data_IF_327385924556
#
_entry.id   IF_327385924556
#
_cell.length_a   1.000
_cell.length_b   1.000
_cell.length_c   1.000
_cell.angle_alpha   90.00
_cell.angle_beta   90.00
_cell.angle_gamma   90.00
#
_symmetry.space_group_name_H-M   'P 1'
#
loop_
_entity.id
_entity.type
_entity.pdbx_description
1 polymer ?
#
# COMPACT_ATOMS: atom_id res chain seq x y z
N UNK A 1 -10.25 24.99 21.69
CA UNK A 1 -8.57 25.42 22.53
C UNK A 1 -7.55 25.41 21.06
N UNK A 2 -6.93 26.35 21.35
CA UNK A 2 -5.31 25.62 21.00
C UNK A 2 -4.36 25.08 22.02
N UNK A 3 -3.99 24.27 21.71
CA UNK A 3 -2.91 23.37 23.11
C UNK A 3 -1.79 22.67 22.33
N UNK A 4 -1.32 23.85 21.24
CA UNK A 4 -0.09 23.53 20.69
C UNK A 4 0.65 23.59 21.75
N UNK A 5 1.60 23.96 22.74
CA UNK A 5 2.27 23.78 23.97
C UNK A 5 2.03 23.53 25.30
N UNK A 6 0.47 22.67 25.20
CA UNK A 6 0.17 21.68 26.50
C UNK A 6 0.71 20.64 27.18
N UNK A 7 1.10 20.78 28.20
CA UNK A 7 1.88 20.03 28.78
C UNK A 7 1.65 18.80 29.18
N UNK A 8 0.29 18.66 29.48
CA UNK A 8 -0.29 17.04 29.23
C UNK A 8 -0.68 16.34 27.97
N UNK A 9 -0.82 16.96 26.93
CA UNK A 9 -0.91 16.98 25.59
C UNK A 9 0.63 16.30 25.23
N UNK A 10 1.99 17.28 25.38
CA UNK A 10 2.69 16.66 25.35
C UNK A 10 3.31 15.53 25.76
N UNK A 11 2.79 14.98 27.27
CA UNK A 11 3.21 14.18 27.86
C UNK A 11 2.66 12.42 26.92
N UNK A 12 1.00 12.96 27.08
CA UNK A 12 0.39 11.64 26.08
C UNK A 12 0.69 11.32 24.89
N UNK A 13 1.48 12.80 24.14
CA UNK A 13 2.02 12.64 22.27
C UNK A 13 3.34 11.51 22.71
N UNK A 14 4.18 12.27 24.13
CA UNK A 14 5.68 11.40 23.53
C UNK A 14 5.18 9.58 24.57
N UNK A 15 4.75 9.78 25.59
CA UNK A 15 4.39 8.50 25.73
C UNK A 15 3.75 7.66 24.94
N UNK A 16 3.04 7.76 23.87
CA UNK A 16 2.70 7.22 23.13
C UNK A 16 2.58 6.83 21.38
N UNK A 17 4.13 7.61 21.67
CA UNK A 17 5.05 7.64 20.27
C UNK A 17 4.17 8.19 19.02
N UNK A 18 3.22 9.28 19.34
CA UNK A 18 2.52 9.45 18.42
C UNK A 18 3.29 10.03 17.10
N UNK A 19 2.58 10.02 15.85
CA UNK A 19 3.32 10.57 14.57
C UNK A 19 2.65 12.30 14.74
N UNK A 20 3.09 12.74 13.77
CA UNK A 20 2.38 14.29 13.82
C UNK A 20 1.31 14.51 13.11
N UNK A 21 0.88 13.58 12.13
CA UNK A 21 -1.01 13.56 11.71
C UNK A 21 -2.08 12.77 13.45
N UNK A 22 -1.09 11.79 14.08
CA UNK A 22 -1.65 11.18 15.12
C UNK A 22 -1.73 12.74 16.45
N UNK A 23 -1.00 13.21 16.01
CA UNK A 23 -0.59 14.33 17.75
C UNK A 23 -1.42 15.87 16.92
N UNK A 24 -1.73 16.18 15.87
CA UNK A 24 -2.96 16.44 15.48
C UNK A 24 -4.15 16.55 15.77
N UNK A 25 -4.11 15.05 15.12
CA UNK A 25 -5.65 15.04 15.88
C UNK A 25 -5.89 14.70 17.17
N UNK A 26 -5.10 14.45 18.30
CA UNK A 26 -5.01 14.04 19.53
C UNK A 26 -5.62 15.57 19.98
N UNK A 27 -3.88 16.66 19.83
CA UNK A 27 -4.71 17.97 20.16
C UNK A 27 -6.03 18.47 19.40
N UNK A 28 -6.30 18.29 18.55
CA UNK A 28 -7.85 18.61 18.08
C UNK A 28 -8.71 18.66 18.95
N UNK A 29 -9.19 17.11 18.96
CA UNK A 29 -10.10 16.02 19.45
C UNK A 29 -10.37 16.34 20.55
N UNK A 30 -9.29 16.84 21.76
CA UNK A 30 -9.27 17.06 22.93
C UNK A 30 -9.52 18.44 23.41
N UNK A 31 -9.13 19.21 22.38
CA UNK A 31 -9.27 20.57 22.41
C UNK A 31 -10.98 20.74 22.31
N UNK A 32 -11.14 20.33 21.57
CA UNK A 32 -12.77 19.96 21.36
C UNK A 32 -13.53 20.26 22.42
N UNK A 33 -12.61 18.70 22.99
CA UNK A 33 -13.51 18.11 24.50
C UNK A 33 -13.83 19.24 25.67
N UNK A 34 -11.69 19.93 25.78
CA UNK A 34 -11.73 21.26 26.55
C UNK A 34 -13.07 22.15 26.53
N UNK A 35 -12.86 22.85 25.33
CA UNK A 35 -13.86 23.45 24.81
C UNK A 35 -15.43 23.39 25.10
N UNK A 36 -16.05 22.19 25.03
CA UNK A 36 -17.56 21.83 25.54
C UNK A 36 -17.29 21.34 26.65
N UNK A 37 -16.55 21.46 27.88
CA UNK A 37 -17.16 20.91 29.45
C UNK A 37 -16.14 22.59 29.74
N UNK A 38 -15.59 22.97 29.12
CA UNK A 38 -15.36 24.78 29.54
C UNK A 38 -14.00 24.89 30.49
N UNK A 39 -13.08 23.65 30.61
CA UNK A 39 -11.75 23.21 31.18
C UNK A 39 -10.77 23.23 30.29
N UNK A 40 -9.53 23.60 31.10
CA UNK A 40 -8.01 22.91 30.17
C UNK A 40 -8.06 21.86 30.28
N UNK A 41 -6.88 21.10 29.97
CA UNK A 41 -6.21 19.28 30.42
C UNK A 41 -5.79 19.63 31.71
N UNK A 42 -5.33 20.60 32.11
CA UNK A 42 -4.23 20.75 33.60
C UNK A 42 -6.20 20.63 34.38
N UNK A 43 -6.67 21.28 34.06
CA UNK A 43 -7.88 21.55 35.30
C UNK A 43 -9.05 20.20 35.07
N UNK A 44 -8.70 19.54 34.00
CA UNK A 44 -9.50 18.20 34.01
C UNK A 44 -8.92 17.16 34.64
N UNK A 45 -7.87 17.17 34.79
CA UNK A 45 -6.78 15.86 35.47
C UNK A 45 -6.70 16.38 37.05
N UNK A 46 -7.01 17.87 37.24
CA UNK A 46 -7.08 18.20 38.54
C UNK A 46 -8.38 18.33 39.43
N UNK A 47 -8.92 18.61 38.65
CA UNK A 47 -10.80 17.64 39.09
C UNK A 47 -11.09 16.39 39.20
N UNK A 48 -10.21 15.44 38.36
CA UNK A 48 -10.58 14.30 38.65
C UNK A 48 -9.40 13.80 39.64
N UNK A 49 -8.54 14.69 40.36
CA UNK A 49 -7.52 13.90 41.20
C UNK A 49 -8.33 14.17 42.71
N UNK A 50 -9.07 15.77 42.62
CA UNK A 50 -10.10 15.94 43.91
C UNK A 50 -11.04 15.11 44.26
N UNK A 51 -11.58 14.18 43.29
CA UNK A 51 -12.52 13.55 43.15
C UNK A 51 -12.06 11.99 43.34
N UNK A 52 -11.27 11.85 43.60
CA UNK A 52 -10.88 10.23 43.25
C UNK A 52 -11.47 9.19 44.67
N UNK A 53 -11.34 9.99 45.96
CA UNK A 53 -12.04 9.28 46.72
C UNK A 53 -13.36 8.95 46.48
N UNK A 54 -14.12 9.55 45.71
CA UNK A 54 -15.77 10.00 45.33
C UNK A 54 -16.07 8.12 44.66
N UNK A 55 -16.76 8.03 44.74
CA UNK A 55 -17.59 6.99 44.04
C UNK A 55 -17.75 7.65 42.51
N UNK A 56 -17.44 6.23 41.29
CA UNK A 56 -17.25 6.98 40.27
C UNK A 56 -18.19 7.41 39.31
N UNK A 57 -19.64 7.23 40.03
CA UNK A 57 -20.78 7.67 39.86
C UNK A 57 -21.05 9.32 39.57
N UNK A 58 -20.28 9.44 41.30
CA UNK A 58 -20.64 11.18 41.75
C UNK A 58 -19.45 12.21 41.51
N UNK A 59 -18.54 11.69 41.31
CA UNK A 59 -17.22 12.20 40.24
C UNK A 59 -18.05 12.99 38.65
N UNK A 60 -17.41 14.59 38.42
CA UNK A 60 -18.28 15.01 37.19
C UNK A 60 -17.33 14.26 36.07
N UNK A 61 -16.36 13.49 35.66
CA UNK A 61 -15.94 13.25 34.51
C UNK A 61 -17.01 12.49 34.17
N UNK A 62 -17.93 11.80 34.59
CA UNK A 62 -19.38 10.93 34.01
C UNK A 62 -19.98 11.58 33.82
N UNK A 63 -20.22 13.16 34.17
CA UNK A 63 -21.38 14.35 33.28
C UNK A 63 -20.67 14.83 32.27
N UNK A 64 -19.44 15.03 31.94
CA UNK A 64 -18.24 15.70 30.92
C UNK A 64 -18.26 15.00 29.79
N UNK A 65 -18.40 13.35 30.39
CA UNK A 65 -18.51 12.51 28.86
C UNK A 65 -19.55 12.36 28.34
N UNK A 66 -20.92 12.95 29.35
CA UNK A 66 -21.95 12.86 28.80
C UNK A 66 -22.54 13.65 27.78
N UNK A 67 -22.10 14.63 28.63
CA UNK A 67 -21.92 16.39 27.64
C UNK A 67 -20.99 16.14 26.15
N UNK A 68 -20.30 15.21 25.99
CA UNK A 68 -19.11 14.78 25.17
C UNK A 68 -19.85 14.53 24.20
N UNK A 69 -20.43 13.07 24.67
CA UNK A 69 -21.28 12.19 24.00
C UNK A 69 -22.26 12.92 23.27
N UNK A 70 -23.09 13.44 23.86
CA UNK A 70 -24.11 14.47 23.97
C UNK A 70 -24.00 15.33 22.72
N UNK A 71 -22.51 15.91 22.22
CA UNK A 71 -22.26 17.11 21.27
C UNK A 71 -21.58 15.98 20.04
N UNK A 72 -21.08 15.01 20.30
CA UNK A 72 -20.78 13.96 19.24
C UNK A 72 -22.00 13.43 18.00
N UNK A 73 -22.78 13.04 19.15
CA UNK A 73 -24.10 12.76 18.35
C UNK A 73 -24.62 13.42 17.21
N UNK A 74 -24.52 14.94 18.13
CA UNK A 74 -25.30 16.19 16.97
C UNK A 74 -24.59 16.13 16.16
N UNK A 75 -23.42 16.27 15.74
CA UNK A 75 -22.22 16.21 15.04
C UNK A 75 -22.81 15.70 13.72
N UNK A 76 -22.03 16.13 12.37
CA UNK A 76 -21.79 15.91 11.41
C UNK A 76 -20.69 14.79 11.13
N UNK A 77 -20.24 14.34 11.90
CA UNK A 77 -19.45 13.34 11.73
C UNK A 77 -19.46 11.97 11.85
N UNK A 78 -18.76 11.15 10.94
CA UNK A 78 -19.67 9.79 10.95
C UNK A 78 -19.14 8.87 12.36
N UNK A 79 -19.98 7.85 12.36
CA UNK A 79 -20.42 7.04 13.58
C UNK A 79 -18.97 6.77 14.16
N UNK A 80 -18.04 5.81 13.18
CA UNK A 80 -16.13 5.49 13.11
C UNK A 80 -15.66 6.81 14.17
N UNK A 81 -15.49 8.15 12.99
CA UNK A 81 -15.08 9.23 13.71
C UNK A 81 -15.49 9.47 14.84
N UNK A 82 -16.97 9.73 15.29
CA UNK A 82 -17.42 9.57 16.62
C UNK A 82 -17.08 9.15 17.56
N UNK A 83 -16.58 7.53 17.22
CA UNK A 83 -16.28 6.75 18.36
C UNK A 83 -14.56 6.72 18.41
N UNK A 84 -13.88 7.11 17.60
CA UNK A 84 -12.58 7.34 17.69
C UNK A 84 -12.28 8.75 18.59
N UNK A 85 -12.97 10.13 18.07
CA UNK A 85 -12.87 11.28 19.45
C UNK A 85 -13.26 11.28 20.36
N UNK A 86 -14.58 10.38 20.98
CA UNK A 86 -14.73 10.05 22.14
C UNK A 86 -13.68 8.91 23.24
N UNK A 87 -13.07 7.77 22.11
CA UNK A 87 -12.09 7.15 22.54
C UNK A 87 -10.51 7.75 22.59
N UNK A 88 -10.47 8.89 22.38
CA UNK A 88 -9.12 9.75 22.57
C UNK A 88 -8.80 10.66 23.71
N UNK A 89 -10.61 11.25 24.16
CA UNK A 89 -10.64 11.58 25.28
C UNK A 89 -10.41 10.85 26.48
N UNK A 90 -10.97 9.47 26.40
CA UNK A 90 -11.09 8.25 27.48
C UNK A 90 -9.30 8.18 27.44
N UNK A 91 -8.75 8.06 26.69
CA UNK A 91 -7.08 7.88 26.13
C UNK A 91 -6.46 8.90 27.27
N UNK A 92 -6.68 10.56 27.20
CA UNK A 92 -6.13 11.10 27.53
C UNK A 92 -6.37 11.22 29.26
N UNK A 93 -7.61 10.72 29.56
CA UNK A 93 -7.68 10.21 31.60
C UNK A 93 -7.03 8.93 31.62
N UNK A 94 -6.91 8.33 30.86
CA UNK A 94 -6.06 6.98 31.06
C UNK A 94 -4.90 6.76 31.11
N UNK A 95 -3.94 7.71 30.55
CA UNK A 95 -2.79 8.07 30.53
C UNK A 95 -2.10 8.78 31.72
N UNK A 96 -3.15 9.09 32.79
CA UNK A 96 -3.10 10.26 34.07
C UNK A 96 -3.84 9.23 34.89
N UNK A 97 -4.12 8.01 34.48
CA UNK A 97 -3.75 6.65 35.73
C UNK A 97 -5.28 7.21 36.49
N UNK A 98 -6.23 7.97 35.53
CA UNK A 98 -7.78 8.51 36.30
C UNK A 98 -8.60 7.27 35.93
N UNK A 99 -8.87 6.76 37.00
CA UNK A 99 -10.13 6.19 36.94
C UNK A 99 -11.35 6.09 36.11
N UNK A 100 -11.71 5.65 35.18
CA UNK A 100 -13.19 6.02 34.26
C UNK A 100 -13.91 5.21 34.72
N UNK A 101 -15.44 6.07 34.68
CA UNK A 101 -16.50 5.08 34.92
C UNK A 101 -17.23 4.48 34.14
N UNK A 102 -17.90 3.45 34.27
CA UNK A 102 -18.40 2.27 33.84
C UNK A 102 -18.97 3.02 31.59
N UNK A 103 -18.34 1.91 31.12
CA UNK A 103 -18.22 2.26 29.62
C UNK A 103 -19.82 3.09 29.38
N UNK A 104 -19.68 3.96 28.75
CA UNK A 104 -20.77 4.77 28.04
C UNK A 104 -21.31 4.09 26.70
N UNK A 105 -22.43 3.63 26.50
CA UNK A 105 -22.81 2.93 24.82
C UNK A 105 -22.57 4.19 23.98
N UNK A 106 -22.11 4.58 22.79
CA UNK A 106 -22.58 4.97 21.75
C UNK A 106 -23.11 3.86 21.10
N UNK A 107 -24.35 4.06 20.62
CA UNK A 107 -25.25 4.10 19.44
C UNK A 107 -24.78 4.22 18.54
N UNK A 108 -23.92 2.72 17.65
CA UNK A 108 -23.78 3.07 16.42
C UNK A 108 -24.67 2.82 15.47
N UNK A 109 -25.15 3.27 14.21
CA UNK A 109 -25.38 2.28 13.51
C UNK A 109 -24.46 2.10 12.67
N UNK A 110 -24.52 0.29 12.37
CA UNK A 110 -23.94 -0.40 11.89
C UNK A 110 -23.83 0.19 10.26
N UNK A 111 -22.46 0.31 9.93
CA UNK A 111 -22.13 0.77 8.70
C UNK A 111 -22.55 -1.00 8.10
N UNK A 112 -23.08 -0.73 6.99
CA UNK A 112 -23.41 -2.17 5.92
C UNK A 112 -21.88 -2.32 5.65
N UNK A 113 -21.57 -3.84 5.79
CA UNK A 113 -20.56 -4.29 5.14
C UNK A 113 -20.66 -4.56 3.64
N UNK A 114 -19.72 -3.41 3.17
CA UNK A 114 -19.40 -3.75 1.64
C UNK A 114 -19.27 -4.95 1.02
N UNK A 115 -20.06 -5.51 0.12
CA UNK A 115 -19.87 -6.69 -0.50
C UNK A 115 -19.22 -6.86 -1.50
N UNK A 116 -18.89 -7.74 -2.66
CA UNK A 116 -17.92 -7.96 -3.64
C UNK A 116 -18.74 -6.96 -4.57
N UNK A 117 -20.28 -6.87 -4.98
CA UNK A 117 -21.06 -6.43 -5.29
C UNK A 117 -21.47 -4.90 -5.23
N UNK A 118 -20.56 -4.46 -3.97
CA UNK A 118 -19.89 -3.08 -3.91
C UNK A 118 -18.51 -2.56 -4.23
N UNK A 119 -18.05 -3.50 -4.86
CA UNK A 119 -16.70 -3.37 -5.93
C UNK A 119 -16.79 -3.22 -7.18
N UNK A 120 -16.30 -1.77 -7.93
CA UNK A 120 -16.30 -2.39 -9.48
C UNK A 120 -15.90 -3.52 -10.35
N UNK A 121 -16.88 -3.88 -10.72
CA UNK A 121 -16.78 -4.83 -11.86
C UNK A 121 -15.70 -4.98 -12.92
N UNK A 122 -15.68 -6.00 -14.10
CA UNK A 122 -14.80 -5.86 -14.81
C UNK A 122 -14.76 -5.18 -16.02
N UNK A 123 -16.43 -4.90 -16.00
CA UNK A 123 -16.62 -3.84 -17.44
C UNK A 123 -16.57 -2.63 -17.11
N UNK A 124 -17.14 -1.84 -15.74
CA UNK A 124 -17.14 -1.13 -15.21
C UNK A 124 -15.32 -0.57 -15.00
N UNK A 125 -14.66 -1.23 -14.91
CA UNK A 125 -12.98 -0.96 -14.46
C UNK A 125 -12.42 -0.93 -16.12
N UNK A 126 -12.85 -1.65 -17.24
CA UNK A 126 -12.98 -1.31 -18.54
C UNK A 126 -13.18 0.14 -18.79
N UNK A 127 -14.30 0.57 -18.86
CA UNK A 127 -15.02 1.57 -18.80
C UNK A 127 -13.68 2.84 -18.45
N UNK A 128 -13.54 2.43 -17.10
CA UNK A 128 -12.78 3.50 -16.33
C UNK A 128 -11.41 3.43 -17.04
N UNK A 129 -10.68 2.74 -17.56
CA UNK A 129 -9.65 2.44 -17.96
C UNK A 129 -9.57 3.45 -19.53
N UNK A 130 -10.89 3.16 -20.68
CA UNK A 130 -10.80 4.00 -21.14
C UNK A 130 -11.27 5.23 -21.45
N UNK A 131 -11.31 5.78 -20.04
CA UNK A 131 -11.57 7.35 -19.59
C UNK A 131 -10.76 7.65 -19.23
N UNK A 132 -9.71 7.05 -18.69
CA UNK A 132 -8.52 7.92 -17.95
C UNK A 132 -7.59 7.91 -18.69
N UNK A 133 -6.19 8.89 -17.68
CA UNK A 133 -4.77 8.73 -18.54
C UNK A 133 -4.51 7.49 -18.38
N UNK A 134 -3.38 7.71 -19.07
CA UNK A 134 -2.33 6.72 -19.23
C UNK A 134 -1.39 5.64 -17.74
N UNK A 135 -0.83 6.86 -17.05
CA UNK A 135 -1.10 6.63 -15.71
C UNK A 135 -1.62 5.97 -14.99
N UNK A 136 -2.97 6.55 -15.29
CA UNK A 136 -3.90 5.57 -14.04
C UNK A 136 -4.47 4.81 -14.55
N UNK A 137 -4.40 4.18 -16.12
CA UNK A 137 -4.49 2.86 -15.91
C UNK A 137 -3.69 1.61 -15.69
N UNK A 138 -2.20 2.31 -15.72
CA UNK A 138 -1.41 1.46 -15.22
C UNK A 138 -1.79 1.37 -13.82
N UNK A 139 -2.07 2.72 -13.41
CA UNK A 139 -1.61 2.90 -11.68
C UNK A 139 -2.93 1.75 -10.79
N UNK A 140 -4.50 1.84 -12.03
CA UNK A 140 -5.61 0.94 -11.55
C UNK A 140 -5.13 -0.80 -11.59
N UNK A 141 -4.64 -1.05 -13.40
CA UNK A 141 -4.50 -2.20 -13.23
C UNK A 141 -3.32 -3.00 -11.95
N UNK A 142 -2.38 -2.26 -11.87
CA UNK A 142 -1.25 -2.49 -11.28
C UNK A 142 -1.98 -2.72 -9.44
N UNK A 143 -2.86 -1.52 -9.62
CA UNK A 143 -3.40 -2.09 -7.93
C UNK A 143 -4.15 -3.16 -7.81
N UNK A 144 -5.27 -3.17 -9.10
CA UNK A 144 -5.91 -4.88 -9.21
C UNK A 144 -5.63 -5.92 -8.74
N UNK A 145 -4.07 -6.07 -9.92
CA UNK A 145 -3.63 -7.30 -10.15
C UNK A 145 -2.36 -7.40 -8.53
N UNK A 146 -2.08 -6.35 -8.26
CA UNK A 146 -1.05 -7.14 -7.19
C UNK A 146 -1.93 -7.14 -5.46
N UNK A 147 -3.00 -5.52 -5.45
CA UNK A 147 -3.06 -6.00 -3.87
C UNK A 147 -2.09 -4.82 -3.38
N UNK A 148 -1.22 -3.91 -4.16
CA UNK A 148 -0.57 -2.60 -3.28
C UNK A 148 -1.28 -1.71 -3.10
N UNK A 149 -1.35 -1.06 -1.74
CA UNK A 149 -1.77 -0.17 -1.25
C UNK A 149 -1.46 1.61 -2.24
N UNK A 150 -2.24 2.88 -1.70
CA UNK A 150 -1.97 3.84 -2.30
C UNK A 150 -0.50 4.57 -2.19
N UNK A 151 -0.35 4.02 -0.66
CA UNK A 151 0.79 4.21 -0.51
C UNK A 151 2.39 3.71 -0.77
N UNK A 152 2.62 2.51 -1.73
CA UNK A 152 3.23 1.70 -2.01
C UNK A 152 3.45 2.37 -3.51
N UNK A 153 2.18 2.16 -4.85
CA UNK A 153 1.91 2.76 -5.80
C UNK A 153 2.73 4.16 -5.50
N UNK A 154 2.15 5.35 -4.67
CA UNK A 154 2.68 6.68 -4.75
C UNK A 154 4.64 6.24 -3.93
N UNK A 155 4.95 5.72 -3.30
CA UNK A 155 6.21 5.12 -3.33
C UNK A 155 7.35 4.36 -4.10
N UNK A 156 6.55 3.76 -5.04
CA UNK A 156 7.82 2.30 -5.94
C UNK A 156 8.31 3.48 -6.87
N UNK A 157 9.64 2.84 -7.11
CA UNK A 157 10.58 3.23 -8.10
C UNK A 157 10.75 3.00 -9.28
N UNK A 158 10.97 3.22 -10.60
CA UNK A 158 11.47 2.31 -11.32
C UNK A 158 12.13 1.47 -11.60
N UNK A 159 13.70 1.58 -10.91
CA UNK A 159 14.04 0.40 -10.52
C UNK A 159 13.51 -0.92 -9.52
N UNK A 160 12.02 -0.72 -9.08
CA UNK A 160 11.32 -1.69 -8.30
C UNK A 160 10.99 -2.59 -8.95
N UNK A 161 10.10 -1.62 -10.07
CA UNK A 161 9.64 -2.30 -11.25
C UNK A 161 10.65 -3.30 -12.47
N UNK A 162 12.02 -2.47 -12.77
CA UNK A 162 13.04 -3.44 -13.26
C UNK A 162 13.02 -4.90 -12.61
N UNK A 163 12.85 -4.34 -11.09
CA UNK A 163 13.51 -5.53 -10.67
C UNK A 163 12.32 -6.73 -10.21
N UNK A 164 10.83 -6.07 -10.57
CA UNK A 164 9.87 -6.87 -11.06
C UNK A 164 9.50 -7.49 -11.98
N UNK A 165 10.55 -7.28 -13.09
CA UNK A 165 10.42 -7.73 -14.20
C UNK A 165 11.47 -8.87 -14.38
N UNK A 166 12.76 -8.78 -13.70
CA UNK A 166 13.91 -9.16 -13.44
C UNK A 166 14.18 -10.94 -14.06
N UNK A 167 13.29 -11.94 -14.07
CA UNK A 167 13.04 -12.89 -14.60
C UNK A 167 12.86 -13.19 -16.14
N UNK A 168 12.49 -12.12 -16.54
CA UNK A 168 11.74 -11.60 -18.06
C UNK A 168 13.02 -10.96 -18.70
N UNK A 169 13.75 -10.06 -17.65
CA UNK A 169 14.66 -9.07 -18.59
C UNK A 169 15.84 -8.61 -17.49
N UNK A 170 16.84 -8.79 -17.58
CA UNK A 170 18.07 -7.97 -16.70
C UNK A 170 18.57 -6.80 -18.14
N UNK A 171 18.21 -5.53 -17.56
CA UNK A 171 18.98 -4.67 -19.04
C UNK A 171 20.59 -4.56 -18.26
N UNK A 172 20.98 -4.59 -19.25
CA UNK A 172 22.76 -4.09 -19.36
C UNK A 172 22.83 -2.73 -18.68
N UNK A 173 23.55 -1.97 -18.33
CA UNK A 173 23.48 -0.77 -16.92
C UNK A 173 23.10 0.12 -17.95
N UNK A 174 23.71 0.52 -19.70
CA UNK A 174 23.56 1.28 -21.07
C UNK A 174 22.27 1.46 -20.85
N UNK A 175 20.83 0.60 -20.72
CA UNK A 175 19.86 -0.01 -21.31
C UNK A 175 18.80 0.40 -20.39
N UNK A 176 19.47 0.46 -18.81
CA UNK A 176 18.19 0.62 -18.04
C UNK A 176 17.12 2.34 -18.26
N UNK A 177 17.33 3.07 -18.64
CA UNK A 177 16.13 3.92 -19.57
C UNK A 177 15.73 3.82 -20.50
N UNK A 178 16.01 2.82 -21.60
CA UNK A 178 15.81 2.95 -22.55
C UNK A 178 14.30 2.27 -22.91
N UNK A 179 13.40 3.01 -22.53
CA UNK A 179 12.03 1.86 -22.31
C UNK A 179 11.54 1.24 -23.83
N UNK A 180 11.90 2.21 -25.21
CA UNK A 180 11.46 0.99 -26.22
C UNK A 180 12.40 0.31 -26.28
N UNK A 181 13.35 -0.27 -26.31
CA UNK A 181 13.87 -1.26 -26.39
C UNK A 181 13.40 -2.74 -24.93
N UNK A 182 13.27 -1.88 -23.98
CA UNK A 182 12.38 -2.64 -23.17
C UNK A 182 11.17 -3.38 -23.56
N UNK A 183 10.57 -2.36 -23.87
CA UNK A 183 9.15 -2.85 -24.83
C UNK A 183 8.97 -3.96 -26.21
N UNK A 184 10.42 -3.85 -26.47
CA UNK A 184 10.69 -4.51 -27.67
C UNK A 184 10.92 -5.76 -27.06
N UNK A 185 12.01 -6.30 -26.22
CA UNK A 185 12.04 -7.56 -25.86
C UNK A 185 11.20 -7.97 -24.80
N UNK A 186 10.19 -7.21 -24.03
CA UNK A 186 9.08 -7.67 -23.61
C UNK A 186 7.90 -8.24 -24.40
N UNK A 187 8.01 -7.67 -25.99
CA UNK A 187 6.59 -7.33 -26.69
C UNK A 187 5.63 -8.77 -26.60
N UNK A 188 6.40 -9.91 -26.47
CA UNK A 188 5.92 -11.12 -27.00
C UNK A 188 5.93 -11.91 -25.66
N UNK A 189 5.87 -11.50 -25.17
CA UNK A 189 6.18 -12.02 -23.74
C UNK A 189 5.00 -11.88 -22.46
N UNK A 190 4.57 -13.15 -21.71
CA UNK A 190 3.61 -12.86 -21.27
C UNK A 190 4.20 -12.55 -19.49
N UNK A 191 4.48 -11.49 -19.64
CA UNK A 191 5.39 -11.00 -18.12
C UNK A 191 4.77 -10.86 -16.89
N UNK A 192 5.38 -11.89 -15.92
CA UNK A 192 4.32 -11.77 -14.47
C UNK A 192 5.14 -11.12 -13.75
N UNK A 193 4.98 -9.81 -13.29
CA UNK A 193 6.22 -9.23 -12.37
C UNK A 193 5.64 -9.64 -10.98
N UNK A 194 7.45 -9.67 -10.42
CA UNK A 194 7.36 -9.75 -9.23
C UNK A 194 7.72 -8.45 -7.66
N UNK A 195 6.65 -8.37 -7.18
CA UNK A 195 7.12 -7.28 -6.58
C UNK A 195 7.77 -7.95 -4.98
N UNK A 196 8.50 -7.79 -4.01
CA UNK A 196 8.95 -8.35 -2.88
C UNK A 196 9.69 -6.71 -1.96
N UNK A 197 8.98 -6.74 -1.16
CA UNK A 197 9.44 -5.77 -0.55
C UNK A 197 9.29 -5.99 1.51
N UNK A 198 9.24 -4.51 1.88
CA UNK A 198 9.04 -4.48 3.18
C UNK A 198 8.31 -3.39 3.96
N UNK A 199 6.82 -3.19 3.74
CA UNK A 199 6.48 -2.13 3.98
C UNK A 199 6.07 -1.16 5.49
N UNK A 200 6.87 -0.56 5.52
CA UNK A 200 7.01 0.16 7.16
C UNK A 200 5.19 0.15 7.85
N UNK A 201 5.13 -0.27 8.96
CA UNK A 201 3.75 -0.22 9.64
C UNK A 201 4.43 0.77 10.88
N UNK A 202 4.14 1.09 11.21
CA UNK A 202 4.06 1.51 12.73
C UNK A 202 3.55 0.74 13.76
N UNK A 203 4.33 -0.45 14.73
CA UNK A 203 3.40 -0.98 15.76
C UNK A 203 4.10 -0.34 17.11
N UNK A 204 2.75 0.01 17.94
CA UNK A 204 3.20 0.97 18.91
C UNK A 204 4.69 1.59 18.78
N UNK A 205 4.20 2.67 18.22
CA UNK A 205 5.09 3.42 17.50
C UNK A 205 6.47 2.80 16.96
N UNK A 206 7.20 2.21 16.73
CA UNK A 206 8.21 1.45 15.97
C UNK A 206 7.93 1.29 14.86
N UNK A 207 7.96 1.27 13.78
CA UNK A 207 8.35 0.90 12.24
C UNK A 207 9.11 -0.41 12.25
N UNK A 208 8.04 -1.08 12.10
CA UNK A 208 8.57 -2.94 11.79
C UNK A 208 8.08 -3.10 10.08
N UNK A 209 9.03 -3.08 9.84
CA UNK A 209 9.08 -3.91 7.78
C UNK A 209 8.27 -5.35 8.27
N UNK A 210 6.88 -5.07 7.45
CA UNK A 210 5.89 -6.04 6.90
C UNK A 210 6.52 -6.96 5.60
N UNK A 211 7.11 -7.47 5.78
CA UNK A 211 7.61 -8.26 4.61
C UNK A 211 6.39 -8.82 3.30
N UNK A 212 6.55 -8.52 2.22
CA UNK A 212 5.56 -8.60 1.19
C UNK A 212 5.82 -9.61 0.21
N UNK A 213 5.11 -9.78 -0.62
CA UNK A 213 5.41 -10.67 -1.78
C UNK A 213 3.94 -10.90 -2.33
N UNK A 214 4.03 -10.15 -3.90
CA UNK A 214 2.78 -10.54 -4.60
C UNK A 214 3.46 -10.35 -6.52
N UNK A 215 2.33 -9.95 -6.85
CA UNK A 215 2.75 -9.97 -9.05
C UNK A 215 2.02 -9.41 -9.00
N UNK A 216 1.82 -9.07 -10.57
CA UNK A 216 1.19 -8.66 -11.29
C UNK A 216 0.72 -8.75 -12.84
N UNK A 217 -0.39 -8.41 -13.69
CA UNK A 217 -0.56 -9.84 -15.23
C UNK A 217 0.05 -8.94 -15.36
N UNK A 218 0.38 -9.65 -17.47
CA UNK A 218 0.86 -9.32 -17.63
C UNK A 218 0.30 -8.20 -18.48
N UNK A 219 -0.56 -8.10 -19.00
CA UNK A 219 -1.40 -6.63 -19.29
C UNK A 219 -0.89 -5.24 -18.58
N UNK A 220 -0.81 -5.60 -16.67
CA UNK A 220 0.21 -4.78 -16.42
C UNK A 220 1.10 -3.71 -16.61
N UNK A 221 2.06 -5.02 -16.70
CA UNK A 221 3.23 -4.91 -17.66
C UNK A 221 3.41 -3.97 -18.84
N UNK A 222 2.14 -4.01 -19.86
CA UNK A 222 2.09 -3.60 -20.88
C UNK A 222 1.95 -2.02 -20.77
N UNK A 223 0.91 -1.98 -19.69
CA UNK A 223 0.09 -0.47 -19.31
C UNK A 223 1.27 0.46 -19.34
N UNK A 224 2.15 -0.05 -17.74
CA UNK A 224 3.74 0.37 -17.33
C UNK A 224 4.37 0.86 -18.02
N UNK A 225 4.42 0.08 -19.27
CA UNK A 225 5.43 0.15 -20.63
C UNK A 225 4.60 1.40 -21.20
N UNK A 226 3.58 1.45 -21.61
CA UNK A 226 2.81 2.08 -22.47
C UNK A 226 2.93 3.95 -21.65
N UNK A 227 2.58 3.78 -20.60
CA UNK A 227 2.72 5.25 -19.80
C UNK A 227 3.96 5.49 -19.80
N UNK A 228 5.39 4.52 -19.42
CA UNK A 228 6.51 5.06 -19.33
C UNK A 228 7.07 5.20 -21.04
N UNK A 229 6.57 4.98 -22.11
CA UNK A 229 6.90 5.85 -23.07
C UNK A 229 6.54 7.00 -23.62
N UNK A 230 5.27 7.51 -22.97
CA UNK A 230 5.12 8.91 -22.74
C UNK A 230 5.64 9.72 -21.65
N UNK A 231 5.87 9.18 -20.83
CA UNK A 231 6.45 9.90 -19.49
C UNK A 231 7.68 8.82 -19.11
N UNK A 232 9.24 8.82 -19.59
CA UNK A 232 10.18 8.29 -19.11
C UNK A 232 10.50 8.91 -18.05
N UNK A 233 11.05 8.17 -17.03
CA UNK A 233 12.31 8.30 -15.91
C UNK A 233 13.48 8.91 -16.65
N UNK A 234 14.13 9.77 -15.73
CA UNK A 234 15.70 10.55 -16.19
C UNK A 234 16.26 9.75 -15.03
N UNK A 235 16.11 8.76 -14.32
CA UNK A 235 16.81 8.12 -13.29
C UNK A 235 15.82 7.27 -12.90
N UNK A 236 16.95 5.65 -12.91
CA UNK A 236 16.31 4.36 -11.80
C UNK A 236 15.61 4.77 -10.20
N UNK A 237 16.03 5.58 -10.18
CA UNK A 237 15.42 6.22 -8.76
C UNK A 237 14.59 6.99 -8.65
N UNK A 238 13.69 7.17 -9.71
CA UNK A 238 12.94 8.28 -9.37
C UNK A 238 11.59 7.02 -9.34
N UNK A 239 10.46 7.82 -9.14
CA UNK A 239 9.38 7.21 -8.75
C UNK A 239 8.51 6.46 -9.97
N UNK A 240 8.17 5.50 -9.87
CA UNK A 240 7.32 4.88 -11.18
C UNK A 240 6.47 5.80 -11.75
N UNK A 241 5.60 6.04 -10.45
CA UNK A 241 4.14 6.77 -10.95
C UNK A 241 4.57 8.28 -10.61
N UNK A 242 4.73 9.42 -11.62
CA UNK A 242 5.22 10.63 -11.17
C UNK A 242 3.82 11.83 -12.00
N UNK A 243 4.06 13.07 -11.23
CA UNK A 243 3.55 14.15 -11.55
C UNK A 243 4.71 15.17 -11.65
N UNK A 244 4.77 15.64 -12.95
CA UNK A 244 5.98 16.52 -13.71
C UNK A 244 7.15 16.48 -13.08
N UNK A 245 7.55 15.18 -13.18
CA UNK A 245 8.83 14.18 -12.83
C UNK A 245 9.07 14.27 -10.95
N UNK A 246 8.07 14.83 -10.38
CA UNK A 246 8.14 14.70 -9.02
C UNK A 246 6.81 13.57 -8.52
N UNK A 247 7.49 13.03 -7.04
CA UNK A 247 6.23 11.97 -6.29
C UNK A 247 4.55 12.40 -6.22
N UNK A 248 3.59 11.95 -6.63
CA UNK A 248 2.33 12.30 -6.52
C UNK A 248 1.51 12.64 -5.23
N UNK A 249 1.15 13.25 -5.06
CA UNK A 249 0.63 13.48 -3.50
C UNK A 249 -0.02 13.00 -2.98
N UNK A 250 -0.55 13.04 -1.61
CA UNK A 250 -1.54 11.33 -1.68
C UNK A 250 -2.89 12.53 -1.70
N UNK A 251 -3.34 13.81 -1.64
CA UNK A 251 -4.40 14.87 -2.45
C UNK A 251 -4.73 14.77 -3.78
N UNK A 252 -3.34 14.82 -4.18
CA UNK A 252 -3.23 14.54 -5.79
C UNK A 252 -4.04 13.15 -6.05
N UNK A 253 -3.31 12.49 -5.72
CA UNK A 253 -3.48 10.84 -6.48
C UNK A 253 -5.23 10.50 -5.60
N UNK A 254 -5.77 11.28 -3.99
CA UNK A 254 -7.03 10.98 -4.21
C UNK A 254 -8.19 11.63 -4.95
N UNK A 255 -7.62 12.81 -5.28
CA UNK A 255 -8.35 13.85 -6.42
C UNK A 255 -8.57 13.20 -7.53
N UNK A 256 -7.66 12.49 -8.63
CA UNK A 256 -7.45 11.85 -9.39
C UNK A 256 -8.53 10.90 -9.35
N UNK A 257 -8.77 10.09 -8.86
CA UNK A 257 -9.78 8.94 -8.74
C UNK A 257 -11.36 9.31 -8.10
N UNK A 258 -11.31 10.74 -7.73
CA UNK A 258 -12.41 11.40 -7.52
C UNK A 258 -13.23 11.85 -8.96
N UNK A 259 -11.83 13.04 -9.27
CA UNK A 259 -12.16 13.06 -10.89
C UNK A 259 -13.06 11.94 -11.95
N UNK A 260 -12.34 10.36 -11.71
CA UNK A 260 -12.32 9.45 -12.84
C UNK A 260 -13.90 9.22 -12.39
N UNK A 261 -13.81 9.12 -10.80
CA UNK A 261 -15.72 8.41 -10.75
C UNK A 261 -16.86 9.31 -11.21
N UNK A 262 -16.21 10.89 -10.97
CA UNK A 262 -17.22 11.72 -11.82
C UNK A 262 -17.61 11.73 -13.53
N UNK A 263 -16.26 12.07 -13.51
CA UNK A 263 -16.37 11.48 -15.38
C UNK A 263 -17.27 10.13 -15.93
N UNK A 264 -16.92 9.35 -14.52
CA UNK A 264 -17.31 7.94 -15.41
C UNK A 264 -19.14 7.69 -14.67
N UNK A 265 -19.31 8.54 -14.10
CA UNK A 265 -20.48 8.87 -13.62
C UNK A 265 -20.52 7.89 -12.26
N UNK A 266 -19.70 6.92 -11.89
CA UNK A 266 -20.23 6.70 -10.48
C UNK A 266 -19.90 7.75 -9.25
N UNK A 267 -21.23 6.96 -8.68
CA UNK A 267 -21.99 7.59 -7.72
C UNK A 267 -21.21 6.69 -6.33
N UNK A 268 -20.73 7.81 -5.28
CA UNK A 268 -20.53 7.03 -3.93
C UNK A 268 -21.30 5.90 -3.32
N UNK A 269 -20.62 5.12 -3.17
CA UNK A 269 -21.19 3.75 -2.25
C UNK A 269 -21.03 3.78 -1.06
N UNK A 270 -21.78 3.86 -0.19
CA UNK A 270 -21.61 5.13 1.51
C UNK A 270 -20.63 6.18 1.16
N UNK A 271 -19.85 6.49 2.23
CA UNK A 271 -19.11 7.81 2.53
C UNK A 271 -17.80 7.77 1.43
N UNK A 272 -17.75 6.48 0.97
CA UNK A 272 -16.25 6.83 0.33
C UNK A 272 -16.91 6.71 -1.45
N UNK A 273 -15.62 7.10 -2.22
CA UNK A 273 -15.82 7.15 -3.43
C UNK A 273 -15.92 5.20 -4.30
N UNK A 274 -16.63 5.25 -5.36
CA UNK A 274 -17.17 3.38 -5.91
C UNK A 274 -15.32 3.45 -5.99
N UNK A 275 -15.18 3.84 -7.39
CA UNK A 275 -13.25 3.47 -7.50
C UNK A 275 -12.28 4.31 -6.79
N UNK A 276 -12.45 3.81 -5.67
CA UNK A 276 -11.51 4.17 -5.17
C UNK A 276 -10.18 3.33 -4.78
N UNK A 277 -8.79 3.03 -4.47
CA UNK A 277 -7.72 2.73 -4.12
C UNK A 277 -7.76 1.54 -3.00
N UNK A 278 -8.89 1.74 -2.01
CA UNK A 278 -8.86 0.99 -1.07
C UNK A 278 -9.53 0.19 -1.87
N UNK A 279 -10.68 0.21 -2.67
CA UNK A 279 -11.92 -0.57 -2.97
C UNK A 279 -10.92 -1.70 -3.88
N UNK A 280 -10.37 -1.06 -4.93
CA UNK A 280 -9.39 -1.75 -6.15
C UNK A 280 -8.58 -3.10 -4.76
N UNK A 281 -8.21 -2.83 -4.36
CA UNK A 281 -7.21 -3.83 -3.32
C UNK A 281 -8.12 -4.69 -2.47
N UNK A 282 -9.95 -3.91 -2.48
CA UNK A 282 -10.07 -4.88 -1.57
C UNK A 282 -10.79 -6.42 -2.39
N UNK A 283 -10.66 -5.33 -3.46
CA UNK A 283 -11.23 -7.08 -4.89
C UNK A 283 -10.06 -7.35 -4.92
N UNK A 284 -8.94 -7.15 -5.09
CA UNK A 284 -7.67 -8.16 -5.26
C UNK A 284 -8.06 -9.09 -4.18
N UNK A 285 -8.04 -9.14 -2.93
CA UNK A 285 -8.19 -10.13 -1.57
C UNK A 285 -9.11 -10.62 -1.51
N UNK A 286 -10.67 -10.17 -2.18
CA UNK A 286 -11.67 -10.83 -2.67
C UNK A 286 -11.66 -12.09 -3.29
N UNK A 287 -11.18 -11.39 -4.30
CA UNK A 287 -10.95 -12.45 -5.57
C UNK A 287 -9.96 -13.57 -5.37
N UNK A 288 -8.83 -13.28 -4.26
CA UNK A 288 -7.94 -14.42 -4.01
C UNK A 288 -8.60 -15.13 -2.88
N UNK A 289 -9.73 -14.61 -2.33
CA UNK A 289 -10.30 -15.68 -1.49
C UNK A 289 -11.65 -16.55 -2.15
N UNK A 290 -12.33 -16.23 -2.77
CA UNK A 290 -13.18 -16.62 -3.90
C UNK A 290 -12.37 -17.55 -4.46
N UNK A 291 -11.10 -17.86 -4.51
CA UNK A 291 -10.37 -18.64 -5.81
C UNK A 291 -9.97 -19.27 -5.08
N UNK A 292 -9.93 -19.69 -3.54
CA UNK A 292 -9.57 -20.52 -2.60
C UNK A 292 -8.05 -20.41 -1.88
N UNK A 293 -7.61 -18.99 -2.34
CA UNK A 293 -5.99 -18.55 -1.76
C UNK A 293 -6.09 -18.77 0.01
N UNK A 294 -5.40 -19.32 0.60
CA UNK A 294 -5.12 -19.38 1.62
C UNK A 294 -5.10 -18.01 2.29
N UNK A 295 -5.82 -18.02 3.51
CA UNK A 295 -5.95 -16.26 3.90
C UNK A 295 -4.73 -15.77 4.54
N UNK A 296 -3.36 -16.85 4.97
CA UNK A 296 -2.44 -15.91 4.90
C UNK A 296 -1.56 -15.35 3.89
N UNK A 297 -1.21 -16.06 2.34
CA UNK A 297 -1.36 -15.79 1.21
C UNK A 297 -1.45 -14.66 0.67
N UNK A 298 -2.83 -14.62 1.03
CA UNK A 298 -3.55 -13.48 0.87
C UNK A 298 -3.57 -11.96 1.33
N UNK A 299 -3.22 -12.47 3.04
CA UNK A 299 -2.84 -11.38 3.59
C UNK A 299 -1.45 -10.25 3.35
N UNK A 300 -0.30 -11.76 2.91
CA UNK A 300 0.78 -11.33 2.75
C UNK A 300 0.93 -10.44 1.51
N UNK A 301 0.27 -11.30 0.48
CA UNK A 301 0.06 -10.21 -1.20
C UNK A 301 -0.20 -8.97 -0.94
N UNK A 302 -1.23 -8.67 -0.23
CA UNK A 302 -1.45 -7.72 0.10
C UNK A 302 -0.61 -6.66 1.36
N UNK A 303 0.41 -7.42 1.93
CA UNK A 303 1.43 -6.60 2.52
C UNK A 303 0.48 -6.21 3.80
N UNK A 304 -0.39 -6.96 4.27
CA UNK A 304 -0.73 -7.39 5.68
C UNK A 304 -0.15 -7.72 7.05
N UNK A 305 -0.22 -6.94 8.12
CA UNK A 305 0.49 -7.90 9.21
C UNK A 305 -0.08 -9.00 9.68
N UNK A 306 0.32 -10.24 9.54
CA UNK A 306 -0.28 -11.44 10.03
C UNK A 306 -0.39 -11.30 11.69
N UNK A 307 -1.18 -11.84 12.70
CA UNK A 307 -0.99 -11.96 13.65
C UNK A 307 0.25 -12.77 14.87
N UNK A 308 0.25 -12.40 15.41
CA UNK A 308 1.64 -12.58 16.29
C UNK A 308 2.13 -14.00 15.80
N UNK A 309 0.72 -14.70 16.18
CA UNK A 309 1.10 -16.69 16.25
C UNK A 309 0.94 -16.72 14.98
N UNK A 310 0.52 -16.30 14.13
CA UNK A 310 0.72 -16.52 12.43
C UNK A 310 2.46 -15.94 11.83
N UNK A 311 3.13 -15.39 12.75
CA UNK A 311 4.38 -14.62 11.93
C UNK A 311 5.52 -15.74 12.15
N UNK A 312 5.82 -16.76 12.27
CA UNK A 312 6.01 -18.05 11.56
C UNK A 312 6.18 -18.00 10.12
N UNK A 313 4.87 -17.41 9.25
CA UNK A 313 4.82 -18.21 8.46
C UNK A 313 5.60 -17.38 7.00
N UNK A 314 6.30 -16.29 7.85
CA UNK A 314 6.77 -15.29 7.04
C UNK A 314 8.17 -16.05 6.51
N UNK A 315 8.39 -17.20 7.26
CA UNK A 315 9.79 -17.68 7.19
C UNK A 315 10.10 -18.92 6.21
N UNK A 316 8.62 -19.44 6.21
CA UNK A 316 8.84 -20.59 5.07
C UNK A 316 7.94 -20.55 4.02
N UNK A 317 7.25 -19.25 3.27
CA UNK A 317 7.36 -19.14 2.26
C UNK A 317 8.59 -18.09 1.54
N UNK A 318 8.29 -18.88 -0.14
CA UNK A 318 8.81 -18.53 -0.95
C UNK A 318 8.52 -17.68 -2.13
N UNK A 319 8.61 -16.92 -3.18
CA UNK A 319 8.32 -16.19 -4.13
C UNK A 319 7.74 -17.61 -5.10
N UNK A 320 8.31 -18.23 -4.93
CA UNK A 320 7.54 -19.86 -6.13
C UNK A 320 6.42 -20.04 -5.46
N UNK A 321 6.27 -20.59 -4.39
CA UNK A 321 4.90 -20.83 -3.43
C UNK A 321 3.87 -19.70 -4.08
N UNK A 322 4.48 -18.67 -3.80
CA UNK A 322 3.36 -17.47 -3.43
C UNK A 322 2.86 -17.21 -5.27
N UNK A 323 3.68 -17.33 -5.92
CA UNK A 323 3.69 -16.84 -7.49
C UNK A 323 2.73 -18.36 -8.26
N UNK A 324 2.69 -19.64 -7.57
CA UNK A 324 1.80 -20.77 -7.86
C UNK A 324 0.80 -20.59 -7.45
N UNK A 325 0.38 -20.02 -6.05
CA UNK A 325 -0.95 -19.38 -5.51
C UNK A 325 -2.01 -18.28 -6.55
N UNK A 326 -1.08 -17.44 -6.64
CA UNK A 326 -1.46 -15.97 -7.67
C UNK A 326 -1.69 -16.30 -8.79
N UNK A 327 -0.85 -17.33 -9.72
CA UNK A 327 -1.22 -18.37 -10.83
C UNK A 327 -2.94 -18.92 -10.98
N UNK A 328 -3.36 -19.65 -9.99
CA UNK A 328 -4.74 -20.04 -9.97
C UNK A 328 -5.83 -18.70 -10.29
N UNK A 329 -5.62 -17.70 -9.47
CA UNK A 329 -6.00 -15.89 -9.87
C UNK A 329 -6.31 -15.66 -10.57
N UNK A 330 -5.05 -15.41 -11.07
CA UNK A 330 -4.80 -14.95 -12.53
C UNK A 330 -5.61 -13.88 -13.79
N UNK A 331 -5.83 -15.43 -13.82
CA UNK A 331 -7.22 -15.29 -15.09
C UNK A 331 -8.30 -14.53 -14.71
N UNK A 332 -8.71 -14.26 -13.40
CA UNK A 332 -9.89 -13.49 -12.62
C UNK A 332 -9.88 -12.39 -12.10
N UNK A 333 -7.95 -11.48 -12.20
CA UNK A 333 -7.39 -10.71 -11.79
C UNK A 333 -6.98 -9.68 -13.35
N UNK A 334 -6.84 -10.31 -14.41
CA UNK A 334 -6.93 -9.83 -15.77
C UNK A 334 -8.50 -8.90 -15.68
N UNK A 335 -8.20 -7.95 -16.17
CA UNK A 335 -9.47 -6.67 -17.04
C UNK A 335 -9.39 -6.53 -18.18
N UNK A 336 -8.42 -6.06 -18.99
CA UNK A 336 -8.60 -6.37 -20.42
C UNK A 336 -7.93 -7.30 -21.07
N UNK A 337 -7.19 -7.78 -20.99
CA UNK A 337 -7.20 -9.50 -21.72
C UNK A 337 -7.95 -10.77 -21.25
N UNK A 338 -8.45 -10.89 -22.03
CA UNK A 338 -9.39 -12.37 -22.01
C UNK A 338 -8.39 -13.66 -21.71
N UNK A 339 -8.50 -13.75 -20.10
CA UNK A 339 -7.40 -15.40 -20.23
C UNK A 339 -8.65 -16.09 -20.26
N UNK A 340 -8.67 -17.77 -20.74
CA UNK A 340 -9.25 -18.91 -21.04
C UNK A 340 -8.89 -19.47 -19.05
N UNK A 341 -9.85 -19.52 -18.43
CA UNK A 341 -9.85 -20.23 -17.42
C UNK A 341 -9.24 -21.64 -17.49
N UNK A 342 -8.15 -21.84 -18.05
CA UNK A 342 -8.12 -24.13 -18.60
C UNK A 342 -6.85 -23.47 -17.52
N UNK A 343 -6.96 -24.59 -16.76
CA UNK A 343 -6.06 -25.23 -14.98
C UNK A 343 -4.83 -24.69 -15.25
N UNK A 344 -4.48 -23.82 -14.95
CA UNK A 344 -3.44 -22.91 -15.29
C UNK A 344 -2.38 -23.33 -13.65
N UNK A 345 -2.16 -24.44 -13.46
CA UNK A 345 -1.19 -24.64 -12.32
C UNK A 345 0.14 -24.92 -12.59
N UNK A 346 0.02 -26.19 -13.19
CA UNK A 346 1.17 -27.13 -13.58
C UNK A 346 1.71 -27.28 -15.10
N UNK A 347 1.48 -27.45 -15.96
CA UNK A 347 1.44 -27.03 -17.25
C UNK A 347 2.07 -25.63 -17.71
N UNK A 348 1.40 -24.99 -17.50
CA UNK A 348 1.59 -23.47 -18.06
C UNK A 348 3.16 -23.07 -16.70
N UNK A 349 3.01 -23.52 -15.46
CA UNK A 349 3.78 -23.14 -14.31
C UNK A 349 5.37 -24.02 -15.11
N UNK A 350 4.96 -25.43 -15.09
CA UNK A 350 6.30 -26.00 -15.94
C UNK A 350 6.87 -25.42 -17.69
N UNK A 351 6.10 -24.96 -17.96
CA UNK A 351 6.01 -24.11 -19.02
C UNK A 351 7.04 -23.14 -18.93
N UNK A 352 7.12 -22.02 -17.82
CA UNK A 352 7.29 -21.03 -17.86
C UNK A 352 8.01 -21.00 -16.87
N UNK A 353 8.67 -22.33 -15.62
CA UNK A 353 9.95 -22.64 -15.77
C UNK A 353 11.06 -22.86 -16.77
N UNK A 354 10.36 -23.78 -17.25
CA UNK A 354 10.99 -24.78 -18.65
C UNK A 354 11.96 -23.19 -19.66
N UNK A 355 11.02 -22.29 -19.76
CA UNK A 355 11.40 -20.94 -20.73
C UNK A 355 12.50 -20.09 -19.98
N UNK A 356 12.24 -20.06 -18.35
CA UNK A 356 13.21 -19.21 -17.20
C UNK A 356 14.65 -20.30 -17.26
N UNK A 357 14.21 -21.41 -17.22
CA UNK A 357 15.74 -22.21 -17.27
C UNK A 357 16.27 -22.11 -18.41
N UNK A 358 15.54 -22.54 -19.53
CA UNK A 358 16.29 -22.43 -20.95
C UNK A 358 17.13 -20.65 -21.26
N UNK A 359 16.23 -19.40 -21.30
CA UNK A 359 16.81 -18.66 -20.68
C UNK A 359 17.46 -17.74 -19.83
N UNK A 360 17.95 -18.58 -18.71
CA UNK A 360 18.65 -18.76 -17.51
C UNK A 360 20.37 -19.22 -18.34
N UNK A 361 20.00 -20.18 -18.82
CA UNK A 361 21.15 -20.94 -19.62
C UNK A 361 21.90 -20.71 -20.69
N UNK A 362 21.14 -19.41 -21.52
CA UNK A 362 21.56 -18.73 -22.79
C UNK A 362 22.04 -17.48 -22.34
N UNK A 363 21.72 -16.73 -20.94
CA UNK A 363 22.37 -15.70 -20.36
C UNK A 363 23.43 -16.19 -19.37
N UNK A 364 23.95 -17.30 -19.25
CA UNK A 364 24.85 -17.53 -18.67
C UNK A 364 26.22 -17.67 -19.79
N UNK A 365 25.86 -18.41 -20.38
CA UNK A 365 26.40 -18.42 -22.07
C UNK A 365 26.84 -17.28 -23.02
N UNK A 366 25.95 -16.16 -22.82
CA UNK A 366 26.42 -15.11 -23.79
C UNK A 366 27.34 -13.80 -22.19
N UNK A 367 27.26 -14.31 -21.19
CA UNK A 367 28.44 -13.03 -19.97
C UNK A 367 29.47 -14.21 -20.03
N UNK A 368 29.34 -15.64 -19.96
CA UNK A 368 30.86 -16.33 -20.16
C UNK A 368 31.50 -15.88 -21.44
N UNK A 369 30.88 -15.94 -22.54
CA UNK A 369 31.38 -15.64 -23.97
C UNK A 369 31.61 -13.98 -23.69
N UNK A 370 31.22 -13.09 -23.20
CA UNK A 370 31.57 -11.76 -22.74
C UNK A 370 32.69 -11.41 -21.82
N UNK A 371 33.16 -12.30 -21.27
CA UNK A 371 33.82 -12.18 -20.03
C UNK A 371 35.05 -12.83 -21.05
N UNK A 372 34.92 -13.63 -21.30
CA UNK A 372 35.90 -14.43 -22.47
C UNK A 372 36.50 -13.33 -23.41
N UNK A 373 35.43 -12.60 -24.08
CA UNK A 373 36.25 -11.57 -24.75
C UNK A 373 36.97 -10.23 -24.24
N UNK A 374 36.28 -10.19 -22.74
CA UNK A 374 37.49 -9.08 -21.91
C UNK A 374 38.66 -9.13 -21.69
N UNK A 375 39.10 -10.59 -21.37
CA UNK A 375 40.10 -10.96 -21.22
C UNK A 375 40.91 -11.33 -22.48
N UNK A 376 40.85 -11.47 -23.52
CA UNK A 376 41.44 -11.29 -24.89
C UNK A 376 41.63 -10.03 -24.82
N UNK A 377 40.89 -9.20 -24.76
CA UNK A 377 41.06 -7.55 -24.32
C UNK A 377 41.96 -6.91 -23.87
N UNK A 378 41.87 -7.16 -22.60
CA UNK A 378 43.25 -6.59 -21.47
C UNK A 378 44.29 -7.44 -21.82
N UNK A 379 44.74 -8.64 -22.20
CA UNK A 379 46.00 -9.29 -23.06
C UNK A 379 46.49 -8.59 -24.22
N UNK A 380 45.93 -7.86 -24.94
CA UNK A 380 45.93 -7.23 -25.84
C UNK A 380 46.47 -6.16 -25.58
N UNK A 381 45.50 -4.96 -24.63
CA UNK A 381 46.27 -3.80 -24.44
C UNK A 381 47.62 -3.92 -23.46
N UNK A 382 47.52 -5.30 -22.19
CA UNK A 382 49.05 -5.58 -21.79
C UNK A 382 50.17 -5.76 -23.00
N UNK A 383 50.14 -6.20 -24.04
CA UNK A 383 50.88 -6.50 -25.48
C UNK A 383 51.02 -5.09 -26.11
N UNK A 384 50.36 -4.45 -26.20
CA UNK A 384 50.60 -2.76 -26.97
C UNK A 384 51.63 -1.62 -25.45
N UNK A 385 51.05 -2.00 -24.48
CA UNK A 385 51.40 -1.38 -23.06
C UNK A 385 52.77 -1.58 -22.94
N UNK A 386 53.60 -3.09 -23.59
CA UNK A 386 54.61 -3.81 -23.14
C UNK A 386 55.32 -3.58 -24.84
N UNK A 387 55.06 -3.27 -25.78
CA UNK A 387 55.65 -2.99 -27.12
C UNK A 387 55.83 -1.61 -26.86
N UNK A 388 55.25 -0.74 -26.18
CA UNK A 388 55.50 0.99 -26.22
C UNK A 388 56.87 1.27 -25.01
N UNK A 389 57.17 0.44 -24.47
CA UNK A 389 57.92 0.34 -23.18
C UNK A 389 59.54 -0.08 -23.87
N UNK A 390 59.64 -0.88 -25.08
CA UNK A 390 60.95 -1.43 -25.46
C UNK A 390 61.49 0.15 -25.80
N UNK A 391 63.50 0.24 -25.37
CA UNK A 391 64.02 1.20 -25.49
C UNK A 391 64.06 1.29 -27.12
#
# INVERSE_FOLDING_TARGET
>A
MDLTDDTYLDQLITNRELGSKSEWIYRHNIGMYCDIVGLTPEELIDEAVEEYNLHPSKRKIRKHLIKWKAYLLNSHYAANTRKRMFDHVRYFYDEFEVELPKKIRMEYEQEEELSIDDLPDVEELRFALNNCMLRTQAVILLMCSSGLSKLDIRYIKYKDFLKSIEDYHNPQLNDLLNIDQLSEKLKDKEVIGTWVGNRGKKVKGKKKGVKYITFHTPETTRYILNYLKKNPPQSIDDYLFRSKGKQITEAAFDKNFNMLNERCGFDSKTNQAYLASHNLRRRFGTLLTEHGVDFRRAEIMMGHLLPKTQRSYYKTLTVETMKRSYLKVMPALCIVDEMETRVLTDEKLAEIEREREQEKKERLEEKRVFEERMQKMEKVIENIEKDKNLP
#
